data_IF_780170239316
#
_entry.id   IF_780170239316
#
_cell.length_a   1.000
_cell.length_b   1.000
_cell.length_c   1.000
_cell.angle_alpha   90.00
_cell.angle_beta   90.00
_cell.angle_gamma   90.00
#
_symmetry.space_group_name_H-M   'P 1'
#
loop_
_entity.id
_entity.type
_entity.pdbx_description
1 polymer ?
#
# COMPACT_ATOMS: atom_id res chain seq x y z
N UNK A 1 6.36 -20.44 13.41
CA UNK A 1 6.58 -19.91 13.22
C UNK A 1 6.05 -19.33 12.72
N UNK A 2 5.96 -18.22 13.04
CA UNK A 2 5.21 -17.84 11.71
C UNK A 2 6.12 -17.14 11.46
N UNK A 3 5.44 -16.62 10.83
CA UNK A 3 6.38 -16.07 10.18
C UNK A 3 5.86 -14.70 10.34
N UNK A 4 7.00 -14.35 11.52
CA UNK A 4 6.16 -12.96 11.91
C UNK A 4 6.48 -11.57 11.03
N UNK A 5 7.62 -11.34 10.34
CA UNK A 5 7.51 -10.76 9.07
C UNK A 5 6.83 -10.94 7.82
N UNK A 6 6.31 -11.67 7.74
CA UNK A 6 5.23 -11.65 7.21
C UNK A 6 4.04 -11.08 7.06
N UNK A 7 3.45 -10.60 8.46
CA UNK A 7 2.52 -9.81 8.88
C UNK A 7 2.52 -8.49 8.81
N UNK A 8 2.23 -7.92 7.48
CA UNK A 8 2.12 -6.69 7.25
C UNK A 8 0.80 -6.36 7.28
N UNK A 9 0.59 -5.05 7.88
CA UNK A 9 -0.92 -4.39 8.09
C UNK A 9 -1.15 -3.99 6.77
N UNK A 10 -1.59 -4.95 6.07
CA UNK A 10 -2.05 -3.75 4.45
C UNK A 10 -3.32 -3.18 5.02
N UNK A 11 -3.00 -1.76 5.67
CA UNK A 11 -4.18 -1.40 5.72
C UNK A 11 -3.81 0.02 5.46
N UNK A 12 -4.83 0.81 4.92
CA UNK A 12 -4.11 2.04 5.14
C UNK A 12 -2.74 2.93 5.76
N UNK A 13 -3.35 2.90 7.15
CA UNK A 13 -2.92 3.12 8.06
C UNK A 13 -1.24 2.71 8.17
N UNK A 14 -1.63 1.14 7.89
CA UNK A 14 -0.13 0.29 8.18
C UNK A 14 0.53 0.78 7.08
N UNK A 15 0.36 1.03 5.57
CA UNK A 15 1.04 1.40 4.55
C UNK A 15 2.16 3.01 4.72
N UNK A 16 1.05 3.78 5.72
CA UNK A 16 1.65 5.06 5.94
C UNK A 16 2.63 4.71 7.41
N UNK A 17 2.34 3.99 8.32
CA UNK A 17 3.79 3.86 8.79
C UNK A 17 5.11 3.13 8.29
N UNK A 18 4.99 2.35 7.27
CA UNK A 18 5.84 1.85 6.53
C UNK A 18 6.36 2.78 5.38
N UNK A 19 6.24 3.67 5.49
CA UNK A 19 6.21 4.54 4.80
C UNK A 19 7.35 6.14 5.59
N UNK A 20 6.48 5.75 6.85
CA UNK A 20 7.31 6.81 7.72
C UNK A 20 8.36 6.00 7.96
N UNK A 21 8.46 5.06 8.56
CA UNK A 21 9.77 4.24 8.90
C UNK A 21 10.55 4.36 7.43
N UNK A 22 10.46 4.20 6.24
CA UNK A 22 11.52 4.20 5.26
C UNK A 22 11.73 5.61 4.95
N UNK A 23 10.90 6.91 5.50
CA UNK A 23 11.68 8.04 5.40
C UNK A 23 12.80 8.56 6.74
N UNK A 24 12.48 7.60 7.53
CA UNK A 24 13.39 8.02 9.37
C UNK A 24 14.22 7.77 9.16
N UNK A 25 14.80 6.80 8.31
CA UNK A 25 15.95 5.51 8.23
C UNK A 25 16.87 5.90 7.06
N UNK A 26 17.94 5.92 7.40
CA UNK A 26 18.79 5.89 6.33
C UNK A 26 19.42 4.41 5.35
N UNK A 27 18.77 3.25 6.32
CA UNK A 27 18.96 2.38 5.93
C UNK A 27 17.57 1.61 5.26
N UNK A 28 17.78 0.22 4.63
CA UNK A 28 16.50 0.08 3.70
C UNK A 28 15.70 -0.45 4.63
N UNK A 29 14.45 -0.72 5.05
CA UNK A 29 13.69 -1.45 5.56
C UNK A 29 13.17 -2.91 5.26
N UNK A 30 13.03 -3.73 6.36
CA UNK A 30 13.02 -5.32 5.97
C UNK A 30 11.36 -4.92 5.43
N UNK A 31 10.98 -5.44 4.11
CA UNK A 31 10.00 -6.19 4.10
C UNK A 31 9.56 -7.42 3.54
N UNK A 32 8.92 -7.96 3.23
CA UNK A 32 8.68 -9.53 2.51
C UNK A 32 8.59 -9.00 1.22
N UNK A 33 9.39 -10.80 0.81
CA UNK A 33 9.53 -10.60 -0.42
C UNK A 33 8.27 -10.45 -1.18
N UNK A 34 6.76 -10.45 -0.65
CA UNK A 34 6.12 -10.33 -1.48
C UNK A 34 5.63 -8.99 -1.29
N UNK A 35 5.73 -8.17 -0.31
CA UNK A 35 5.86 -6.77 -0.11
C UNK A 35 4.72 -6.33 -1.57
N UNK A 36 5.09 -6.00 -2.29
CA UNK A 36 4.59 -5.46 -3.13
C UNK A 36 3.47 -6.06 -3.85
N UNK A 37 3.72 -7.45 -3.99
CA UNK A 37 2.22 -8.08 -4.75
C UNK A 37 1.66 -8.65 -3.83
N UNK A 38 1.63 -8.00 -2.73
CA UNK A 38 0.71 -7.91 -1.82
C UNK A 38 -0.06 -7.03 -1.43
N UNK A 39 0.37 -5.74 -1.39
CA UNK A 39 -0.59 -4.82 -1.67
C UNK A 39 -0.99 -4.56 -3.32
N UNK A 40 -0.54 -5.28 -4.35
CA UNK A 40 -1.30 -5.04 -5.49
C UNK A 40 -2.47 -5.94 -5.35
N UNK A 41 -2.33 -6.78 -5.04
CA UNK A 41 -3.43 -8.00 -4.53
C UNK A 41 -3.97 -7.14 -3.27
N UNK A 42 -4.24 -6.62 -3.00
CA UNK A 42 -5.61 -6.00 -1.80
C UNK A 42 -5.80 -4.73 -2.43
N UNK A 43 -5.41 -4.20 -3.70
CA UNK A 43 -5.51 -3.06 -4.34
C UNK A 43 -6.79 -3.56 -5.19
N UNK A 44 -6.46 -4.75 -5.66
CA UNK A 44 -7.28 -5.55 -6.63
C UNK A 44 -8.82 -5.99 -6.16
N UNK A 45 -8.10 -6.31 -5.21
CA UNK A 45 -9.62 -7.18 -4.13
C UNK A 45 -10.76 -5.43 -3.82
N UNK A 46 -10.01 -4.34 -3.80
CA UNK A 46 -10.73 -2.87 -3.65
C UNK A 46 -11.39 -2.55 -4.76
N UNK A 47 -10.64 -2.81 -6.20
CA UNK A 47 -11.08 -2.69 -7.10
C UNK A 47 -12.49 -3.48 -7.29
N UNK A 48 -12.37 -4.61 -7.06
CA UNK A 48 -13.70 -5.70 -6.97
C UNK A 48 -14.69 -5.23 -6.36
N UNK A 49 -13.97 -5.02 -5.51
CA UNK A 49 -15.92 -4.34 -4.39
C UNK A 49 -16.10 -3.22 -5.37
N UNK A 50 -15.28 -2.03 -5.77
CA UNK A 50 -15.93 -0.66 -6.13
C UNK A 50 -16.56 -1.29 -7.63
N UNK A 51 -16.44 -2.28 -8.12
CA UNK A 51 -16.98 -2.18 -9.45
C UNK A 51 -18.03 -3.03 -9.34
N UNK A 52 -18.51 -4.22 -8.38
CA UNK A 52 -19.45 -4.54 -7.77
C UNK A 52 -20.42 -3.73 -6.82
N UNK A 53 -20.11 -2.09 -6.51
CA UNK A 53 -20.60 -1.48 -5.98
C UNK A 53 -21.74 -0.41 -7.25
N UNK A 54 -21.11 -0.45 -8.50
CA UNK A 54 -21.54 -0.20 -9.40
C UNK A 54 -22.73 0.66 -9.66
N UNK A 55 -23.72 -0.72 -9.73
CA UNK A 55 -25.32 -1.08 -9.64
C UNK A 55 -25.89 -0.47 -8.45
N UNK A 56 -25.69 -0.61 -7.33
CA UNK A 56 -26.44 -0.22 -5.95
C UNK A 56 -26.72 0.91 -6.09
N UNK A 57 -27.92 1.79 -5.04
CA UNK A 57 -28.44 2.29 -5.00
C UNK A 57 -27.49 3.63 -4.67
N UNK A 58 -28.07 4.81 -5.64
CA UNK A 58 -26.70 5.72 -5.08
C UNK A 58 -26.70 6.81 -3.94
N UNK A 59 -28.01 6.68 -2.96
CA UNK A 59 -27.56 7.06 -1.54
C UNK A 59 -26.80 6.49 -0.82
N UNK A 60 -26.37 5.10 -1.05
CA UNK A 60 -25.77 4.30 0.09
C UNK A 60 -24.52 4.29 -0.02
N UNK A 61 -24.38 3.46 -1.44
CA UNK A 61 -23.11 3.38 -2.25
C UNK A 61 -22.28 4.25 -2.97
N UNK A 62 -22.91 5.98 -2.69
CA UNK A 62 -22.21 6.47 -3.30
C UNK A 62 -20.89 7.33 -2.35
N UNK A 63 -21.56 6.96 -1.07
CA UNK A 63 -20.74 6.88 -0.10
C UNK A 63 -19.48 6.16 0.27
N UNK A 64 -19.69 4.55 0.23
CA UNK A 64 -18.89 3.83 0.48
C UNK A 64 -18.38 4.06 -0.91
N UNK A 65 -18.30 4.13 -2.61
CA UNK A 65 -17.72 3.98 -3.32
C UNK A 65 -16.74 5.14 -3.42
N UNK A 66 -17.05 6.71 -2.79
CA UNK A 66 -15.96 7.26 -2.95
C UNK A 66 -14.49 6.68 -1.61
N UNK A 67 -15.23 6.20 -0.63
CA UNK A 67 -14.67 5.94 0.05
C UNK A 67 -13.31 4.70 -0.27
N UNK A 68 -13.86 4.03 -0.67
CA UNK A 68 -13.00 3.16 -1.51
C UNK A 68 -12.45 3.64 -2.84
N UNK A 69 -12.44 4.92 -3.35
CA UNK A 69 -11.59 4.91 -4.07
C UNK A 69 -10.54 5.99 -3.76
N UNK A 70 -10.80 6.47 -2.86
CA UNK A 70 -10.07 7.42 -1.92
C UNK A 70 -8.98 6.25 -1.29
N UNK A 71 -9.28 5.20 -0.71
CA UNK A 71 -8.51 4.05 -0.60
C UNK A 71 -7.83 3.69 -1.16
N UNK A 72 -7.96 3.05 -2.72
CA UNK A 72 -7.21 2.88 -3.73
C UNK A 72 -6.13 3.82 -4.29
N UNK A 73 -6.84 5.52 -4.64
CA UNK A 73 -5.63 6.51 -4.74
C UNK A 73 -4.41 6.47 -3.53
N UNK A 74 -4.97 6.79 -2.58
CA UNK A 74 -3.96 6.85 -1.63
C UNK A 74 -2.97 5.72 -1.42
N UNK A 75 -3.52 4.56 -1.25
CA UNK A 75 -2.50 3.55 -1.37
C UNK A 75 -1.27 3.37 -2.68
N UNK A 76 -1.97 3.61 -3.80
CA UNK A 76 -1.08 3.39 -4.92
C UNK A 76 0.09 4.63 -4.83
N UNK A 77 -0.63 6.22 -4.38
CA UNK A 77 0.59 6.86 -4.10
C UNK A 77 1.48 6.46 -2.85
N UNK A 78 0.81 6.17 -1.88
CA UNK A 78 1.97 5.81 -0.72
C UNK A 78 2.99 4.47 -1.45
N UNK A 79 2.72 3.54 -2.17
CA UNK A 79 3.09 2.73 -2.45
C UNK A 79 4.38 3.32 -3.35
N UNK A 80 3.96 4.40 -4.24
CA UNK A 80 5.12 4.91 -4.87
C UNK A 80 5.96 5.87 -4.14
N UNK A 81 5.85 6.52 -3.19
CA UNK A 81 6.85 7.06 -2.29
C UNK A 81 7.67 6.17 -1.74
N UNK A 82 7.09 4.64 -1.40
CA UNK A 82 7.79 4.02 -0.42
C UNK A 82 8.85 3.33 -1.36
N UNK A 83 8.26 3.03 -2.79
CA UNK A 83 8.96 2.53 -3.91
C UNK A 83 10.32 3.46 -4.72
N UNK A 84 10.35 5.19 -3.95
CA UNK A 84 10.70 6.16 -4.84
C UNK A 84 11.95 6.02 -3.58
N UNK A 85 11.36 6.28 -2.60
CA UNK A 85 12.32 6.00 -1.43
C UNK A 85 14.02 4.81 -1.19
N UNK A 86 12.81 3.98 -1.26
CA UNK A 86 13.71 2.31 -1.19
C UNK A 86 14.56 2.66 -2.60
N UNK A 87 14.42 2.54 -3.76
CA UNK A 87 15.04 2.74 -4.90
C UNK A 87 16.13 3.91 -4.78
N UNK A 88 15.92 5.17 -4.29
CA UNK A 88 17.20 5.99 -3.90
C UNK A 88 18.02 5.67 -2.95
N UNK A 89 18.02 4.54 -1.52
CA UNK A 89 18.42 3.84 -0.86
C UNK A 89 19.54 3.18 -1.42
N UNK A 90 18.36 2.21 -2.38
CA UNK A 90 19.79 1.12 -3.49
C UNK A 90 20.71 1.93 -4.43
N UNK A 91 20.10 2.95 -4.88
CA UNK A 91 21.46 3.32 -6.02
C UNK A 91 22.25 4.09 -4.90
N UNK A 92 22.14 4.81 -3.65
CA UNK A 92 23.12 5.33 -2.53
C UNK A 92 24.21 4.14 -2.21
N UNK A 93 23.34 3.28 -2.03
CA UNK A 93 24.36 2.14 -1.61
C UNK A 93 25.78 1.37 -2.93
N UNK A 94 24.97 1.54 -4.12
CA UNK A 94 25.62 0.57 -4.90
C UNK A 94 26.73 2.02 -5.68
N UNK A 95 26.05 3.70 -5.42
CA UNK A 95 27.22 4.32 -5.86
C UNK A 95 28.29 4.36 -4.95
N UNK A 96 27.95 4.19 -3.40
CA UNK A 96 29.30 4.49 -2.43
C UNK A 96 30.11 2.91 -2.21
#
# INVERSE_FOLDING_TARGET
MFRVSSEINLTLEGLYDILRNEKSREELQELPKSFYLDVASYVRQKKVLLDSRKDEDELFASSDKKKLEYEVRSIKRILKEIYGKREKKIIDIEMN
#
